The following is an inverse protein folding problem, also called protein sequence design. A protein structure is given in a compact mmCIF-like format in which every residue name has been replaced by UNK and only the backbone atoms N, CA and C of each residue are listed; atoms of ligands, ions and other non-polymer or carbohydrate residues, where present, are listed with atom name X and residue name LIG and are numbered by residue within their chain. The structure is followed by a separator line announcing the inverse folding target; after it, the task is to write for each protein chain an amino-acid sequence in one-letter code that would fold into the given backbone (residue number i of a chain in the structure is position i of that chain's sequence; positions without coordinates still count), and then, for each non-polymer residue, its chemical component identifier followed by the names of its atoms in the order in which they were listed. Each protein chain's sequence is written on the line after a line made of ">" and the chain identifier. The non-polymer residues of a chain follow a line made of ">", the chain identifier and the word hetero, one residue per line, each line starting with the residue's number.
data_IF_047767268234
#
_entry.id   IF_047767268234
#
_cell.length_a   1.000
_cell.length_b   1.000
_cell.length_c   1.000
_cell.angle_alpha   90.00
_cell.angle_beta   90.00
_cell.angle_gamma   90.00
#
_symmetry.space_group_name_H-M   'P 1'
#
loop_
_entity.id
_entity.type
_entity.pdbx_description
1 polymer ?
#
# COMPACT_ATOMS: atom_id res chain seq x y z
N UNK A 1 -41.69 1.95 27.27
CA UNK A 1 -40.87 3.04 26.90
C UNK A 1 -39.65 2.55 27.22
N UNK A 2 -39.09 1.99 28.72
CA UNK A 2 -37.95 1.27 28.97
C UNK A 2 -37.81 0.06 28.29
N UNK A 3 -38.72 -0.99 27.67
CA UNK A 3 -38.06 -1.88 27.09
C UNK A 3 -37.69 -1.28 25.47
N UNK A 4 -38.87 -0.59 24.96
CA UNK A 4 -38.04 -0.13 23.58
C UNK A 4 -37.11 -0.01 23.23
N UNK A 5 -36.66 1.34 24.44
CA UNK A 5 -35.58 1.31 24.40
C UNK A 5 -34.07 0.67 24.32
N UNK A 6 -34.31 -0.28 25.44
CA UNK A 6 -33.43 -1.59 25.40
C UNK A 6 -33.40 -2.16 24.24
N UNK A 7 -34.71 -2.58 23.62
CA UNK A 7 -34.59 -3.38 22.39
C UNK A 7 -33.66 -2.81 21.40
N UNK A 8 -34.14 -1.63 20.90
CA UNK A 8 -33.40 -0.54 20.10
C UNK A 8 -31.66 -0.91 20.28
N UNK A 9 -31.37 -0.84 21.58
CA UNK A 9 -29.94 -1.09 22.08
C UNK A 9 -29.54 -1.98 21.20
N UNK A 10 -29.52 -3.03 21.73
CA UNK A 10 -29.51 -4.50 21.41
C UNK A 10 -29.85 -4.78 19.98
N UNK A 11 -30.72 -4.36 18.75
CA UNK A 11 -30.75 -4.38 16.91
C UNK A 11 -29.32 -3.91 17.07
N UNK A 12 -28.94 -2.38 17.01
CA UNK A 12 -27.78 -1.60 16.81
C UNK A 12 -26.82 -2.18 17.16
N UNK A 13 -26.51 -3.07 18.56
CA UNK A 13 -24.82 -3.86 18.83
C UNK A 13 -25.08 -5.26 17.77
N UNK A 14 -26.12 -5.74 17.20
CA UNK A 14 -26.10 -6.87 16.37
C UNK A 14 -25.70 -6.43 14.85
N UNK A 15 -26.16 -5.13 15.00
CA UNK A 15 -25.78 -5.08 13.00
C UNK A 15 -24.51 -4.35 13.33
N UNK A 16 -23.74 -3.65 13.93
CA UNK A 16 -22.54 -3.54 14.31
C UNK A 16 -21.49 -4.75 14.62
N UNK A 17 -21.68 -5.63 14.79
CA UNK A 17 -21.38 -6.87 15.35
C UNK A 17 -20.92 -7.42 13.63
N UNK A 18 -22.17 -7.55 13.29
CA UNK A 18 -22.30 -8.63 11.80
C UNK A 18 -21.43 -7.31 10.75
N UNK A 19 -21.07 -5.88 10.57
CA UNK A 19 -20.52 -5.03 9.84
C UNK A 19 -19.06 -5.46 10.36
N UNK A 20 -18.41 -5.82 11.69
CA UNK A 20 -16.99 -6.09 11.94
C UNK A 20 -16.52 -7.03 11.76
N UNK A 21 -18.16 -8.77 11.27
CA UNK A 21 -17.36 -9.71 10.92
C UNK A 21 -17.34 -9.56 9.37
N UNK A 22 -18.00 -8.54 8.88
CA UNK A 22 -18.10 -9.05 7.35
C UNK A 22 -16.77 -7.88 7.02
N UNK A 23 -16.67 -7.35 7.44
CA UNK A 23 -15.01 -6.58 7.27
C UNK A 23 -13.87 -6.66 7.24
N UNK A 24 -13.67 -8.18 8.79
CA UNK A 24 -12.68 -9.11 8.49
C UNK A 24 -12.63 -10.13 7.77
N UNK A 25 -13.44 -10.50 7.26
CA UNK A 25 -13.51 -11.59 6.13
C UNK A 25 -12.95 -10.79 5.26
N UNK A 26 -13.38 -9.85 4.83
CA UNK A 26 -12.67 -8.97 3.73
C UNK A 26 -11.48 -8.65 3.93
N UNK A 27 -10.93 -8.10 4.92
CA UNK A 27 -9.35 -8.42 5.45
C UNK A 27 -8.52 -10.00 4.85
N UNK A 28 -9.15 -11.12 5.57
CA UNK A 28 -8.47 -11.78 5.30
C UNK A 28 -8.65 -12.26 3.96
N UNK A 29 -9.18 -12.02 3.41
CA UNK A 29 -9.02 -12.18 1.78
C UNK A 29 -8.45 -11.49 0.98
N UNK A 30 -8.49 -10.54 1.47
CA UNK A 30 -7.33 -9.38 0.94
C UNK A 30 -5.40 -9.86 1.48
N UNK A 31 -5.35 -10.26 2.60
CA UNK A 31 -4.40 -10.46 3.15
C UNK A 31 -3.66 -12.06 2.28
N UNK A 32 -4.59 -13.05 2.02
CA UNK A 32 -4.37 -14.10 1.14
C UNK A 32 -3.93 -13.91 0.12
N UNK A 33 -4.46 -12.47 -1.05
CA UNK A 33 -3.85 -12.03 -1.92
C UNK A 33 -2.56 -11.53 -1.61
N UNK A 34 -2.67 -10.58 -0.80
CA UNK A 34 -0.98 -10.24 -0.65
C UNK A 34 -0.10 -11.00 -0.53
N UNK A 35 -0.60 -12.24 0.52
CA UNK A 35 0.46 -12.92 0.33
C UNK A 35 1.00 -14.02 -0.95
N UNK A 36 0.02 -14.26 -1.84
CA UNK A 36 0.24 -14.74 -2.89
C UNK A 36 1.19 -13.62 -4.20
N UNK A 37 1.17 -12.28 -3.79
CA UNK A 37 1.74 -11.47 -4.51
C UNK A 37 2.84 -11.49 -4.23
N UNK A 38 3.29 -11.36 -2.52
CA UNK A 38 4.47 -12.08 -1.97
C UNK A 38 5.13 -12.55 -2.65
N UNK A 39 4.84 -13.69 -2.89
CA UNK A 39 5.81 -15.12 -3.62
C UNK A 39 6.08 -14.41 -4.88
N UNK A 40 4.66 -13.76 -5.96
CA UNK A 40 5.54 -13.49 -6.83
C UNK A 40 7.11 -12.71 -7.20
N UNK A 41 6.60 -11.58 -6.20
CA UNK A 41 7.69 -10.36 -5.79
C UNK A 41 8.48 -11.05 -5.64
N UNK A 42 8.63 -11.91 -4.95
CA UNK A 42 10.60 -13.22 -4.40
C UNK A 42 11.15 -13.86 -5.46
N UNK A 43 9.71 -14.12 -6.30
CA UNK A 43 10.40 -14.87 -7.87
C UNK A 43 11.28 -13.31 -8.61
N UNK A 44 10.34 -12.87 -8.45
CA UNK A 44 10.99 -11.73 -9.48
C UNK A 44 12.34 -11.37 -8.95
N UNK A 45 12.32 -10.57 -7.58
CA UNK A 45 13.47 -10.15 -7.25
C UNK A 45 14.79 -11.37 -7.32
N UNK A 46 14.37 -12.61 -6.89
CA UNK A 46 15.61 -13.43 -7.47
C UNK A 46 16.16 -13.45 -8.88
N UNK A 47 15.52 -13.12 -9.88
CA UNK A 47 15.72 -13.01 -11.31
C UNK A 47 16.17 -11.67 -11.56
N UNK A 48 16.06 -10.74 -10.71
CA UNK A 48 16.51 -9.16 -10.99
C UNK A 48 15.39 -8.49 -11.72
N UNK A 49 14.19 -9.12 -11.82
CA UNK A 49 13.14 -8.33 -12.64
C UNK A 49 12.89 -7.27 -11.70
N UNK A 50 13.26 -5.88 -11.12
CA UNK A 50 13.21 -4.98 -10.18
C UNK A 50 12.13 -4.14 -10.44
N UNK A 51 11.87 -3.60 -11.83
CA UNK A 51 10.51 -3.08 -12.42
C UNK A 51 9.41 -4.05 -12.17
N UNK A 52 9.45 -5.26 -12.71
CA UNK A 52 7.79 -5.80 -12.65
C UNK A 52 7.88 -6.15 -11.36
N UNK A 53 8.74 -6.88 -10.29
CA UNK A 53 8.35 -6.28 -8.96
C UNK A 53 7.64 -5.17 -7.92
N UNK A 54 8.14 -4.08 -8.68
CA UNK A 54 7.66 -2.99 -8.17
C UNK A 54 6.27 -3.11 -8.79
N UNK A 55 5.93 -3.13 -9.88
CA UNK A 55 4.57 -2.78 -10.47
C UNK A 55 3.64 -4.26 -10.12
N UNK A 56 4.16 -5.39 -9.73
CA UNK A 56 3.19 -6.55 -9.14
C UNK A 56 3.38 -6.12 -7.48
N UNK A 57 3.70 -5.45 -6.96
CA UNK A 57 3.95 -5.20 -5.55
C UNK A 57 2.85 -3.50 -5.07
N UNK A 58 2.94 -2.55 -6.18
CA UNK A 58 2.07 -1.92 -6.17
C UNK A 58 0.30 -2.58 -7.29
N UNK A 59 0.13 -3.11 -7.41
CA UNK A 59 -0.93 -3.63 -8.33
C UNK A 59 -2.24 -3.57 -7.14
N UNK A 60 -3.23 -3.83 -7.11
CA UNK A 60 -3.87 -4.04 -6.17
C UNK A 60 -4.02 -3.41 -4.77
N UNK A 61 -3.07 -2.78 -4.36
CA UNK A 61 -2.88 -1.84 -3.24
C UNK A 61 -4.62 -1.88 -2.83
N UNK A 62 -4.44 -1.80 -1.14
CA UNK A 62 -5.23 -2.41 -0.25
C UNK A 62 -5.99 -0.75 0.29
N UNK A 63 -5.79 0.18 -0.99
CA UNK A 63 -6.16 1.45 -0.27
C UNK A 63 -7.82 1.86 -0.13
N UNK A 64 -8.75 0.81 -0.22
CA UNK A 64 -10.16 1.11 -0.20
C UNK A 64 -10.27 0.26 1.48
N UNK A 65 -9.54 -0.93 2.00
CA UNK A 65 -9.74 -0.93 3.12
C UNK A 65 -9.52 -0.09 4.18
N UNK A 66 -9.76 -0.24 5.50
CA UNK A 66 -9.49 0.41 6.42
C UNK A 66 -8.82 -0.28 7.73
N UNK A 67 -8.74 -1.70 7.22
CA UNK A 67 -7.96 -2.68 7.94
C UNK A 67 -6.39 -2.34 7.92
N UNK A 68 -5.66 -1.95 9.29
CA UNK A 68 -4.61 -1.25 9.07
C UNK A 68 -3.29 -2.61 8.84
N UNK A 69 -4.49 -3.88 9.36
CA UNK A 69 -3.23 -4.97 8.95
C UNK A 69 -2.95 -5.31 7.19
N UNK A 70 -3.76 -5.11 6.57
CA UNK A 70 -3.61 -5.08 5.05
C UNK A 70 -3.11 -4.13 4.40
N UNK A 71 -3.22 -3.17 4.98
CA UNK A 71 -1.99 -2.03 4.96
C UNK A 71 -1.07 -1.98 5.02
N UNK A 72 -0.36 -2.69 6.19
CA UNK A 72 0.91 -3.27 6.51
C UNK A 72 1.37 -4.04 6.07
N UNK A 73 0.40 -5.22 5.91
CA UNK A 73 1.01 -6.49 4.62
C UNK A 73 1.43 -5.75 3.55
N UNK A 74 0.66 -5.20 2.84
CA UNK A 74 0.91 -5.02 1.50
C UNK A 74 2.51 -4.13 1.79
N UNK A 75 2.58 -2.75 2.24
CA UNK A 75 3.72 -2.59 3.01
C UNK A 75 5.25 -2.92 2.72
N UNK A 76 4.93 -4.48 3.84
CA UNK A 76 6.15 -5.27 3.83
C UNK A 76 6.68 -5.81 2.24
N UNK A 77 5.77 -5.73 1.10
CA UNK A 77 5.86 -6.18 -0.11
C UNK A 77 6.54 -5.32 -0.79
N UNK A 78 5.90 -3.83 -0.73
CA UNK A 78 6.82 -3.10 -1.63
C UNK A 78 8.02 -2.47 -1.12
N UNK A 79 8.13 -2.20 0.57
CA UNK A 79 9.41 -2.09 1.00
C UNK A 79 10.40 -3.08 0.48
N UNK A 80 10.30 -4.67 0.82
CA UNK A 80 11.09 -4.96 0.07
C UNK A 80 11.35 -4.85 -1.15
N UNK A 81 10.64 -4.67 -2.11
CA UNK A 81 11.34 -4.10 -2.98
C UNK A 81 11.77 -3.23 -3.45
N UNK A 82 11.29 -1.84 -3.03
CA UNK A 82 12.13 -0.79 -2.23
C UNK A 82 13.59 -0.95 -2.35
N UNK A 83 13.47 -1.14 -1.44
CA UNK A 83 15.01 -1.91 -0.55
C UNK A 83 15.85 -2.75 -1.77
N UNK A 84 15.59 -3.50 -2.22
CA UNK A 84 16.07 -4.70 -3.27
C UNK A 84 16.58 -3.72 -4.71
N UNK A 85 15.98 -2.70 -4.91
CA UNK A 85 16.25 -1.94 -6.16
C UNK A 85 17.35 -1.04 -5.86
N UNK A 86 18.68 -1.55 -6.60
CA UNK A 86 20.13 -1.01 -6.62
C UNK A 86 20.66 0.16 -7.36
N UNK A 87 19.70 0.07 -8.87
CA UNK A 87 19.23 0.96 -9.76
C UNK A 87 18.28 1.71 -10.23
N UNK A 88 18.13 2.82 -9.70
CA UNK A 88 17.01 3.50 -9.18
C UNK A 88 16.81 3.73 -10.88
N UNK A 89 17.51 4.83 -11.39
CA UNK A 89 17.32 4.98 -12.97
C UNK A 89 16.59 4.24 -13.66
N UNK A 90 17.21 2.40 -14.11
CA UNK A 90 16.97 1.50 -14.81
C UNK A 90 15.43 1.40 -14.22
N UNK A 91 14.93 1.27 -13.44
CA UNK A 91 13.19 0.78 -13.17
C UNK A 91 12.68 1.86 -13.19
N UNK A 92 12.84 3.16 -13.32
CA UNK A 92 12.17 4.40 -13.52
C UNK A 92 12.05 4.60 -15.23
N UNK A 93 13.02 3.80 -16.15
CA UNK A 93 12.98 3.46 -17.31
C UNK A 93 11.76 3.10 -18.05
N UNK A 94 11.44 2.09 -17.29
CA UNK A 94 10.51 0.95 -17.53
C UNK A 94 9.56 0.96 -16.90
N UNK A 95 9.03 1.81 -15.74
CA UNK A 95 8.12 1.97 -14.82
C UNK A 95 6.71 2.87 -16.24
N UNK A 96 5.26 2.65 -15.70
CA UNK A 96 4.64 3.03 -16.75
C UNK A 96 4.08 4.15 -15.60
N UNK A 97 3.36 5.18 -15.77
CA UNK A 97 3.12 6.80 -15.49
C UNK A 97 1.62 6.34 -14.68
N UNK A 98 0.93 5.16 -14.72
CA UNK A 98 -0.04 4.76 -13.82
C UNK A 98 0.59 4.23 -12.31
N UNK A 99 1.78 3.45 -12.12
CA UNK A 99 2.08 3.17 -11.01
C UNK A 99 2.92 4.65 -10.41
N UNK A 100 3.15 5.83 -10.66
CA UNK A 100 3.70 7.21 -10.38
C UNK A 100 3.16 7.39 -8.92
N UNK A 101 1.76 7.57 -8.97
CA UNK A 101 1.04 8.30 -8.23
C UNK A 101 0.90 7.51 -6.76
N UNK A 102 0.45 6.06 -6.72
CA UNK A 102 0.44 5.06 -6.28
C UNK A 102 1.64 4.83 -5.52
N UNK A 103 3.20 5.11 -5.98
CA UNK A 103 4.38 4.67 -5.62
C UNK A 103 5.05 5.80 -4.03
N UNK A 104 4.46 7.09 -5.28
CA UNK A 104 5.03 8.38 -4.49
C UNK A 104 3.84 8.29 -3.33
N UNK A 105 3.36 7.91 -2.80
CA UNK A 105 2.33 7.48 -1.66
C UNK A 105 3.20 6.31 -0.74
N UNK A 106 4.11 5.43 -1.18
CA UNK A 106 4.65 4.30 -0.76
C UNK A 106 6.17 5.35 0.05
N UNK A 107 6.55 5.88 -1.20
CA UNK A 107 7.79 6.99 -0.60
C UNK A 107 7.75 7.46 0.96
N UNK A 108 6.21 8.55 0.77
CA UNK A 108 6.29 8.80 1.72
C UNK A 108 5.52 8.20 2.78
N UNK A 109 5.22 7.29 2.57
CA UNK A 109 4.84 6.26 3.74
C UNK A 109 6.31 5.41 4.29
N UNK A 110 7.10 5.06 3.29
CA UNK A 110 8.28 4.63 4.16
C UNK A 110 9.14 6.01 4.31
N UNK A 111 9.43 7.29 4.10
CA UNK A 111 9.71 8.30 4.88
C UNK A 111 9.39 8.07 6.29
N UNK A 112 8.48 8.12 6.46
CA UNK A 112 7.82 8.11 8.18
C UNK A 112 7.96 7.37 8.85
N UNK A 113 8.12 5.60 8.55
CA UNK A 113 9.52 5.15 9.30
C UNK A 113 10.21 5.77 10.52
N UNK A 114 10.95 7.26 9.57
CA UNK A 114 12.09 7.32 10.23
C UNK A 114 13.85 6.37 10.04
N UNK A 115 13.38 5.25 10.05
CA UNK A 115 14.70 4.64 9.34
C UNK A 115 15.65 4.87 8.46
N UNK A 116 17.02 5.21 8.43
CA UNK A 116 17.81 5.69 7.68
C UNK A 116 18.22 4.82 6.35
N UNK A 117 18.74 3.93 6.70
CA UNK A 117 18.37 3.17 5.41
C UNK A 117 17.03 2.98 4.42
N UNK A 118 16.00 3.33 5.20
CA UNK A 118 14.75 3.09 4.15
C UNK A 118 14.28 4.75 3.84
N UNK A 119 14.46 5.53 4.40
CA UNK A 119 14.82 6.94 4.09
C UNK A 119 15.33 7.22 3.15
N UNK A 120 16.72 6.76 3.41
CA UNK A 120 17.80 7.60 2.39
C UNK A 120 17.11 6.75 0.75
N UNK A 121 16.48 5.21 0.94
CA UNK A 121 16.42 4.46 -0.72
C UNK A 121 15.33 5.34 -0.69
N UNK A 122 14.45 5.57 -0.18
CA UNK A 122 13.06 6.56 -0.34
C UNK A 122 13.48 7.96 -0.80
N UNK A 123 14.16 8.64 -0.43
CA UNK A 123 14.70 10.03 -1.36
C UNK A 123 15.42 9.72 -2.37
N UNK A 124 16.31 8.92 -2.85
CA UNK A 124 16.96 8.43 -4.19
C UNK A 124 15.59 8.17 -5.37
N UNK A 125 14.69 7.40 -4.50
CA UNK A 125 13.82 6.98 -5.67
C UNK A 125 12.55 8.22 -5.87
N UNK A 126 12.65 8.83 -4.58
CA UNK A 126 11.84 10.19 -4.95
C UNK A 126 11.91 10.79 -5.56
N UNK A 127 13.26 11.77 -5.96
CA UNK A 127 14.21 12.11 -7.03
C UNK A 127 13.79 11.95 -8.02
N UNK A 128 14.00 10.34 -8.43
CA UNK A 128 13.68 10.31 -9.85
C UNK A 128 12.62 9.99 -9.98
N UNK A 129 11.37 9.75 -9.55
CA UNK A 129 10.39 9.95 -9.60
C UNK A 129 9.86 10.93 -10.05
N UNK A 130 10.25 12.42 -9.23
CA UNK A 130 10.02 13.62 -10.02
C UNK A 130 10.43 14.35 -10.55
N UNK A 131 11.57 13.81 -11.69
CA UNK A 131 12.09 14.02 -11.94
C UNK A 131 11.14 13.29 -13.77
N UNK A 132 11.02 12.49 -13.42
CA UNK A 132 9.68 12.00 -14.39
C UNK A 132 8.58 11.91 -14.75
N UNK A 133 7.75 11.96 -13.75
CA UNK A 133 6.31 12.73 -13.30
C UNK A 133 5.77 14.21 -12.88
N UNK A 134 7.29 14.90 -13.00
CA UNK A 134 6.77 16.15 -12.57
C UNK A 134 6.00 16.32 -10.97
N UNK A 135 6.13 17.64 -10.36
CA UNK A 135 5.95 17.74 -9.40
C UNK A 135 4.32 17.85 -8.96
N UNK A 136 3.65 17.26 -10.19
CA UNK A 136 2.18 16.76 -10.08
C UNK A 136 1.91 15.23 -9.21
N UNK A 137 2.61 14.70 -9.51
CA UNK A 137 2.53 13.03 -8.30
C UNK A 137 2.70 13.50 -7.19
N UNK A 138 3.63 14.66 -6.62
CA UNK A 138 3.33 14.74 -5.09
C UNK A 138 2.68 15.58 -4.91
N UNK A 139 2.18 16.64 -5.31
CA UNK A 139 0.83 16.97 -5.36
C UNK A 139 -0.43 16.23 -4.99
N UNK A 140 -0.55 15.17 -6.07
CA UNK A 140 -1.84 14.18 -5.82
C UNK A 140 -1.54 13.31 -4.55
N UNK A 141 -0.59 12.94 -4.42
CA UNK A 141 -0.11 12.08 -3.10
C UNK A 141 -0.46 12.96 -1.96
N UNK A 142 0.11 14.20 -1.45
CA UNK A 142 -0.38 14.35 -0.77
C UNK A 142 -1.61 15.17 -0.40
N UNK A 143 -2.55 15.30 -1.45
CA UNK A 143 -3.86 16.00 -1.72
C UNK A 143 -4.86 14.76 -1.26
N UNK A 144 -4.45 13.23 -1.33
CA UNK A 144 -5.55 12.15 -1.03
C UNK A 144 -4.86 11.84 0.28
N UNK A 145 -6.21 12.12 0.76
CA UNK A 145 -6.67 11.72 2.01
C UNK A 145 -7.28 10.65 2.76
N UNK A 146 -7.96 9.93 1.16
CA UNK A 146 -8.78 8.67 1.41
C UNK A 146 -8.39 7.69 0.96
N UNK A 147 -7.28 7.37 0.17
CA UNK A 147 -6.51 6.25 -0.81
C UNK A 147 -5.30 6.25 0.11
N UNK A 148 -5.27 5.98 1.30
CA UNK A 148 -3.83 5.67 1.98
C UNK A 148 -3.42 4.48 1.66
N UNK A 149 -2.06 4.25 1.80
CA UNK A 149 -1.49 3.17 1.44
C UNK A 149 -0.77 2.11 2.94
#
# INVERSE_FOLDING_TARGET
>A
MADEERRGRQEKEKEKEKDKIVEAENAEAIIARIEHKSLQVERLLRVSRYTEALKTALEDSPVRTRDERCKSANWIVVHRVLMACKDVDAVFLSLDPEYYDILMKYLYRGLATGDRPTCDQCLRLHEKLTEKAGLGCIVRALADTTNTV
#
